data_IF_277856462964
#
_entry.id   IF_277856462964
#
_cell.length_a   1.000
_cell.length_b   1.000
_cell.length_c   1.000
_cell.angle_alpha   90.00
_cell.angle_beta   90.00
_cell.angle_gamma   90.00
#
_symmetry.space_group_name_H-M   'P 1'
#
loop_
_entity.id
_entity.type
_entity.pdbx_description
1 polymer ?
#
# COMPACT_ATOMS: atom_id res chain seq x y z
N UNK A 1 23.91 -20.90 25.97
CA UNK A 1 23.75 -19.95 25.48
C UNK A 1 23.09 -19.68 23.93
N UNK A 2 21.61 -19.71 23.43
CA UNK A 2 21.68 -19.21 22.07
C UNK A 2 22.11 -17.59 21.77
N UNK A 3 23.38 -17.86 21.11
CA UNK A 3 24.18 -16.67 20.00
C UNK A 3 23.47 -15.93 19.52
N UNK A 4 23.46 -14.23 20.10
CA UNK A 4 22.64 -13.51 19.27
C UNK A 4 23.47 -13.50 18.07
N UNK A 5 22.28 -13.43 17.16
CA UNK A 5 23.11 -13.26 15.35
C UNK A 5 22.22 -11.70 15.11
N UNK A 6 23.36 -11.07 14.76
CA UNK A 6 23.23 -9.38 14.42
C UNK A 6 22.61 -9.69 12.55
N UNK A 7 21.76 -8.87 12.10
CA UNK A 7 21.52 -9.01 10.91
C UNK A 7 21.70 -7.54 10.65
N UNK A 8 21.41 -7.75 8.88
CA UNK A 8 21.77 -5.90 8.41
C UNK A 8 20.79 -5.50 8.08
N UNK A 9 19.80 -4.48 8.01
CA UNK A 9 18.34 -3.71 7.43
C UNK A 9 18.83 -3.33 6.48
N UNK A 10 17.97 -3.48 6.04
CA UNK A 10 18.02 -2.30 4.31
C UNK A 10 18.67 -1.01 4.84
N UNK A 11 18.57 -0.26 5.71
CA UNK A 11 19.20 0.85 6.05
C UNK A 11 20.70 0.92 6.25
N UNK A 12 21.54 -0.40 6.82
CA UNK A 12 22.52 -0.36 6.97
C UNK A 12 22.71 -0.81 8.46
N UNK A 13 21.92 -0.39 8.80
CA UNK A 13 21.62 -0.48 10.54
C UNK A 13 21.91 -2.24 11.16
N UNK A 14 22.94 -3.04 12.22
CA UNK A 14 22.97 -3.74 12.69
C UNK A 14 22.09 -4.16 13.87
N UNK A 15 21.16 -5.66 13.84
CA UNK A 15 20.58 -5.60 15.15
C UNK A 15 20.10 -6.90 15.13
N UNK A 16 19.73 -7.07 16.55
CA UNK A 16 19.43 -8.77 16.91
C UNK A 16 18.25 -9.25 16.18
N UNK A 17 19.01 -10.11 15.63
CA UNK A 17 17.81 -11.00 14.89
C UNK A 17 16.62 -11.25 15.89
N UNK A 18 15.20 -11.04 15.09
CA UNK A 18 14.67 -11.06 16.02
C UNK A 18 13.12 -12.48 15.08
N UNK A 19 13.20 -13.48 15.91
CA UNK A 19 12.71 -14.51 15.71
C UNK A 19 10.92 -14.30 15.37
N UNK A 20 10.65 -13.59 16.67
CA UNK A 20 9.13 -13.52 16.96
C UNK A 20 8.69 -12.07 15.43
N UNK A 21 9.62 -11.45 15.44
CA UNK A 21 9.62 -10.69 14.02
C UNK A 21 9.09 -11.62 13.06
N UNK A 22 9.75 -12.45 12.58
CA UNK A 22 9.36 -13.61 11.36
C UNK A 22 8.05 -14.25 11.89
N UNK A 23 8.09 -14.57 12.45
CA UNK A 23 6.82 -15.51 13.13
C UNK A 23 5.67 -14.57 12.62
N UNK A 24 5.73 -13.48 13.17
CA UNK A 24 4.53 -11.80 13.23
C UNK A 24 3.85 -11.77 11.80
N UNK A 25 5.40 -11.66 10.68
CA UNK A 25 5.12 -11.58 9.80
C UNK A 25 4.56 -12.38 8.72
N UNK A 26 4.79 -13.58 9.01
CA UNK A 26 4.24 -15.39 8.64
C UNK A 26 2.87 -15.17 8.40
N UNK A 27 2.39 -15.11 10.15
CA UNK A 27 1.29 -15.16 10.84
C UNK A 27 -0.09 -14.45 10.00
N UNK A 28 0.69 -13.27 9.74
CA UNK A 28 0.02 -11.47 8.85
C UNK A 28 -0.53 -12.43 7.33
N UNK A 29 0.52 -12.49 6.93
CA UNK A 29 0.13 -13.16 5.92
C UNK A 29 -0.95 -14.40 5.57
N UNK A 30 -1.24 -14.97 6.74
CA UNK A 30 -1.89 -16.10 6.70
C UNK A 30 -1.38 -17.59 6.94
N UNK A 31 -0.06 -17.62 7.33
CA UNK A 31 0.42 -19.01 7.01
C UNK A 31 0.12 -19.73 8.69
N UNK A 32 -0.44 -21.03 8.87
CA UNK A 32 -0.67 -21.67 9.97
C UNK A 32 0.57 -22.05 10.98
N UNK A 33 -0.06 -22.53 11.92
CA UNK A 33 1.44 -22.96 12.84
C UNK A 33 2.10 -24.00 11.99
N UNK A 34 1.97 -25.11 11.59
CA UNK A 34 2.66 -26.28 11.05
C UNK A 34 3.64 -25.17 10.02
N UNK A 35 2.95 -24.68 9.03
CA UNK A 35 3.39 -23.79 8.10
C UNK A 35 4.46 -22.75 8.55
N UNK A 36 4.51 -22.62 9.46
CA UNK A 36 4.85 -21.32 10.43
C UNK A 36 6.34 -21.78 10.80
N UNK A 37 6.33 -23.13 11.46
CA UNK A 37 6.92 -23.78 12.65
C UNK A 37 8.08 -24.34 11.06
N UNK A 38 7.80 -24.76 10.05
CA UNK A 38 8.97 -25.49 9.31
C UNK A 38 9.81 -24.05 8.29
N UNK A 39 9.28 -22.54 7.85
CA UNK A 39 9.83 -21.86 7.47
C UNK A 39 10.54 -21.42 8.65
N UNK A 40 10.18 -20.96 9.99
CA UNK A 40 11.27 -20.61 10.79
C UNK A 40 12.09 -21.17 10.81
N UNK A 41 12.17 -22.86 11.27
CA UNK A 41 13.51 -23.94 11.20
C UNK A 41 14.48 -23.56 9.88
N UNK A 42 13.63 -23.66 8.86
CA UNK A 42 14.80 -23.26 7.61
C UNK A 42 15.21 -22.14 7.69
N UNK A 43 14.39 -20.83 8.22
CA UNK A 43 15.34 -19.73 8.10
C UNK A 43 16.44 -19.89 9.20
N UNK A 44 16.34 -20.20 10.15
CA UNK A 44 17.38 -20.44 11.28
C UNK A 44 18.40 -21.24 11.34
N UNK A 45 18.22 -22.05 10.34
CA UNK A 45 19.28 -23.02 9.83
C UNK A 45 20.23 -22.09 8.60
N UNK A 46 19.90 -20.83 8.04
CA UNK A 46 20.77 -20.10 7.08
C UNK A 46 21.22 -18.99 7.54
N UNK A 47 21.13 -18.26 9.12
CA UNK A 47 21.32 -17.35 9.92
C UNK A 47 22.76 -17.61 9.85
N UNK A 48 23.86 -16.08 9.76
CA UNK A 48 24.66 -16.47 9.75
C UNK A 48 25.38 -14.64 10.01
N UNK A 49 26.23 -14.28 11.09
CA UNK A 49 26.59 -13.06 11.28
C UNK A 49 26.30 -12.12 10.39
N UNK A 50 25.89 -10.94 10.53
CA UNK A 50 26.04 -9.87 9.25
C UNK A 50 24.88 -9.95 7.75
N UNK A 51 24.03 -11.40 7.76
CA UNK A 51 23.21 -11.65 7.07
C UNK A 51 22.37 -10.47 6.45
N UNK A 52 21.78 -10.01 5.83
CA UNK A 52 20.84 -9.04 4.95
C UNK A 52 19.34 -9.53 5.63
N UNK A 53 18.78 -8.47 6.38
CA UNK A 53 17.46 -8.59 6.42
C UNK A 53 16.26 -8.72 5.15
N UNK A 54 16.92 -8.35 3.86
CA UNK A 54 16.50 -8.86 2.19
C UNK A 54 16.98 -10.33 2.39
N UNK A 55 17.68 -10.83 2.48
CA UNK A 55 18.06 -12.57 2.08
C UNK A 55 17.14 -12.66 3.15
N UNK A 56 16.88 -12.46 4.11
CA UNK A 56 15.68 -13.46 4.76
C UNK A 56 14.57 -13.29 4.29
N UNK A 57 14.40 -12.21 4.18
CA UNK A 57 13.11 -11.92 3.79
C UNK A 57 12.51 -12.68 1.99
N UNK A 58 13.54 -12.58 1.17
CA UNK A 58 13.78 -13.79 0.37
C UNK A 58 13.46 -14.93 0.38
N UNK A 59 13.97 -15.80 1.45
CA UNK A 59 14.13 -16.90 1.86
C UNK A 59 12.93 -17.39 2.41
N UNK A 60 12.28 -16.69 3.16
CA UNK A 60 11.27 -16.52 3.82
C UNK A 60 9.97 -16.78 2.78
N UNK A 61 10.06 -15.43 1.55
CA UNK A 61 8.87 -15.37 0.97
C UNK A 61 9.02 -17.03 -0.52
N UNK A 62 10.19 -17.17 -0.88
CA UNK A 62 10.62 -18.66 -1.56
C UNK A 62 9.94 -19.44 -1.02
N UNK A 63 10.05 -19.86 0.59
CA UNK A 63 9.68 -21.14 1.02
C UNK A 63 7.98 -20.78 1.19
N UNK A 64 7.37 -19.52 1.09
CA UNK A 64 6.08 -19.40 1.57
C UNK A 64 5.71 -19.91 0.21
N UNK A 65 6.21 -19.42 -0.48
CA UNK A 65 5.71 -19.76 -2.16
C UNK A 65 5.31 -20.98 -3.01
N UNK A 66 6.45 -22.05 -1.74
CA UNK A 66 6.23 -23.10 -2.29
C UNK A 66 4.76 -23.78 -1.43
N UNK A 67 4.52 -23.29 0.01
CA UNK A 67 3.61 -23.48 0.64
C UNK A 67 2.13 -23.37 -0.51
N UNK A 68 2.15 -21.98 -0.63
CA UNK A 68 0.87 -21.34 -1.05
C UNK A 68 1.40 -20.10 -1.95
N UNK A 69 1.29 -20.26 -3.27
CA UNK A 69 1.34 -18.97 -3.76
C UNK A 69 0.24 -17.58 -3.59
N UNK A 70 -0.52 -18.05 -2.52
CA UNK A 70 -1.55 -16.32 -2.00
C UNK A 70 -0.85 -16.23 -0.74
N UNK A 71 -0.20 -16.64 -0.33
CA UNK A 71 0.28 -16.65 0.87
C UNK A 71 1.53 -15.55 0.84
N UNK A 72 2.20 -16.10 -0.25
CA UNK A 72 3.83 -15.44 -0.80
C UNK A 72 3.27 -13.76 -1.41
N UNK A 73 1.76 -14.04 -1.72
CA UNK A 73 1.55 -12.68 -2.35
C UNK A 73 1.36 -11.71 -1.28
N UNK A 74 0.80 -12.32 0.13
CA UNK A 74 -0.14 -11.65 1.24
C UNK A 74 1.50 -10.83 1.31
N UNK A 75 1.99 -11.79 1.54
CA UNK A 75 3.68 -11.69 2.34
C UNK A 75 4.42 -10.60 1.79
N UNK A 76 4.11 -10.44 0.25
CA UNK A 76 4.39 -9.56 -1.06
C UNK A 76 4.17 -7.82 -0.61
N UNK A 77 3.09 -7.89 0.48
CA UNK A 77 2.50 -6.74 0.33
C UNK A 77 2.92 -5.24 0.25
N UNK A 78 3.84 -5.21 0.74
CA UNK A 78 4.78 -4.04 0.94
C UNK A 78 5.80 -3.76 0.05
N UNK A 79 6.27 -4.57 -0.69
CA UNK A 79 7.01 -4.75 -1.90
C UNK A 79 5.81 -4.26 -3.12
N UNK A 80 4.94 -5.01 -3.27
CA UNK A 80 4.30 -4.67 -4.02
C UNK A 80 3.35 -3.75 -4.06
N UNK A 81 3.19 -2.71 -2.86
CA UNK A 81 2.80 -1.41 -2.98
C UNK A 81 3.62 -0.25 -3.65
N UNK A 82 4.84 -0.65 -3.35
CA UNK A 82 6.48 -0.34 -4.13
C UNK A 82 6.63 -0.42 -5.92
N UNK A 83 5.57 -1.56 -5.75
CA UNK A 83 5.42 -1.78 -7.36
C UNK A 83 4.57 -1.05 -8.00
N UNK A 84 3.77 -0.54 -7.39
CA UNK A 84 2.42 0.72 -8.28
C UNK A 84 3.11 1.76 -8.58
N UNK A 85 4.52 2.23 -8.88
CA UNK A 85 5.25 2.71 -10.01
C UNK A 85 5.65 2.15 -11.34
N UNK A 86 6.29 3.20 -11.85
CA UNK A 86 7.28 4.60 -10.93
C UNK A 86 6.42 5.29 -11.00
N UNK A 87 5.47 6.12 -12.15
CA UNK A 87 4.42 6.76 -11.82
C UNK A 87 3.78 7.32 -10.76
N UNK A 88 3.32 8.35 -10.17
CA UNK A 88 2.30 8.35 -9.13
C UNK A 88 1.20 8.24 -9.21
N UNK A 89 0.53 8.03 -10.55
CA UNK A 89 -0.64 8.18 -10.99
C UNK A 89 -1.75 6.48 -10.84
N UNK A 90 -0.79 5.56 -10.70
CA UNK A 90 -1.45 4.29 -10.04
C UNK A 90 -1.47 3.74 -8.55
N UNK A 91 -0.44 4.89 -7.70
CA UNK A 91 -0.88 4.72 -6.64
C UNK A 91 -2.33 5.88 -6.04
N UNK A 92 -1.95 6.84 -6.55
CA UNK A 92 -3.20 7.78 -6.81
C UNK A 92 -5.05 7.35 -6.35
N UNK A 93 -4.92 6.29 -7.76
CA UNK A 93 -6.00 4.82 -8.47
C UNK A 93 -6.19 4.15 -6.89
N UNK A 94 -4.95 3.79 -6.64
CA UNK A 94 -5.22 2.53 -5.85
C UNK A 94 -5.94 3.29 -4.81
N UNK A 95 -5.29 4.43 -3.78
CA UNK A 95 -5.75 5.45 -2.74
C UNK A 95 -7.62 5.12 -2.65
N UNK A 96 -7.65 5.98 -4.08
CA UNK A 96 -8.84 6.40 -4.65
C UNK A 96 -9.93 4.92 -4.42
N UNK A 97 -8.99 3.77 -4.86
CA UNK A 97 -9.76 2.55 -4.71
C UNK A 97 -10.63 1.99 -3.16
N UNK A 98 -9.53 2.05 -2.08
CA UNK A 98 -9.12 2.31 -1.17
C UNK A 98 -10.50 2.98 -0.58
N UNK A 99 -10.64 4.66 -0.49
CA UNK A 99 -11.75 5.22 0.02
C UNK A 99 -12.82 5.28 -0.89
N UNK A 100 -12.95 4.09 -1.96
CA UNK A 100 -14.10 3.94 -2.69
C UNK A 100 -14.91 2.75 -1.56
N UNK A 101 -14.01 1.58 -1.43
CA UNK A 101 -14.58 0.80 -0.56
C UNK A 101 -15.02 1.13 0.65
N UNK A 102 -14.72 2.18 1.29
CA UNK A 102 -14.59 2.75 2.23
C UNK A 102 -16.20 3.39 2.35
N UNK A 103 -16.81 3.48 1.44
CA UNK A 103 -18.03 4.34 1.38
C UNK A 103 -18.07 5.43 0.37
N UNK A 104 -16.85 6.13 0.10
CA UNK A 104 -16.56 7.67 -0.38
C UNK A 104 -17.22 7.43 -1.81
N UNK A 105 -17.68 8.21 -2.40
CA UNK A 105 -17.61 9.17 -3.32
C UNK A 105 -15.79 9.97 -4.03
N UNK A 106 -15.48 9.43 -4.96
CA UNK A 106 -14.38 9.38 -5.27
C UNK A 106 -14.16 9.87 -6.75
N UNK A 107 -13.21 10.50 -7.03
CA UNK A 107 -12.75 11.39 -8.24
C UNK A 107 -11.18 11.48 -8.01
N UNK A 108 -10.56 11.35 -8.77
CA UNK A 108 -8.97 11.21 -9.04
C UNK A 108 -8.30 12.30 -10.15
N UNK A 109 -7.34 12.76 -9.85
CA UNK A 109 -6.71 13.43 -10.92
C UNK A 109 -7.45 14.99 -11.44
N UNK A 110 -8.01 15.84 -9.81
CA UNK A 110 -8.86 16.75 -10.25
C UNK A 110 -7.97 17.98 -10.39
N UNK A 111 -8.52 19.17 -11.51
CA UNK A 111 -8.02 20.22 -11.47
C UNK A 111 -9.18 21.55 -10.87
N UNK A 112 -8.77 21.33 -9.70
CA UNK A 112 -9.74 22.35 -8.41
C UNK A 112 -9.35 23.78 -8.47
N UNK A 113 -10.23 24.81 -9.04
CA UNK A 113 -10.00 26.33 -8.49
C UNK A 113 -10.01 26.36 -7.19
N UNK A 114 -9.24 26.56 -6.43
CA UNK A 114 -8.77 27.47 -5.08
C UNK A 114 -9.29 28.73 -5.22
N UNK A 115 -9.26 29.63 -3.89
CA UNK A 115 -9.13 30.99 -3.81
C UNK A 115 -8.33 31.75 -4.60
N UNK A 116 -7.07 31.44 -4.12
CA UNK A 116 -6.02 31.77 -5.32
C UNK A 116 -5.99 31.80 -6.54
N UNK A 117 -5.48 30.42 -7.10
CA UNK A 117 -4.79 29.66 -7.72
C UNK A 117 -5.60 27.82 -8.11
N UNK A 118 -5.21 27.40 -9.69
CA UNK A 118 -5.77 26.25 -9.59
C UNK A 118 -5.09 25.41 -9.11
N UNK A 119 -5.20 24.15 -8.36
CA UNK A 119 -4.98 22.86 -7.96
C UNK A 119 -4.87 21.74 -8.46
N UNK A 120 -4.07 20.69 -8.75
CA UNK A 120 -3.94 19.24 -8.95
C UNK A 120 -4.23 18.44 -7.59
N UNK A 121 -5.26 17.78 -7.78
CA UNK A 121 -5.58 17.39 -6.64
C UNK A 121 -5.88 16.14 -7.07
N UNK A 122 -4.59 15.50 -6.28
CA UNK A 122 -4.44 13.82 -6.69
C UNK A 122 -5.73 12.74 -6.82
N UNK A 123 -6.46 13.25 -5.28
CA UNK A 123 -7.72 12.78 -5.09
C UNK A 123 -8.79 13.46 -4.42
N UNK A 124 -9.96 13.80 -5.06
CA UNK A 124 -11.00 14.36 -3.89
C UNK A 124 -11.95 13.06 -3.53
N UNK A 125 -12.06 12.96 -2.50
CA UNK A 125 -13.29 11.99 -1.63
C UNK A 125 -14.41 12.68 -0.51
N UNK A 126 -15.69 12.24 -0.72
CA UNK A 126 -16.82 12.87 -0.14
C UNK A 126 -17.57 11.51 0.12
N UNK A 127 -18.65 11.96 1.45
CA UNK A 127 -18.95 10.86 1.93
C UNK A 127 -20.14 11.97 3.17
N UNK A 128 -21.16 11.69 2.86
CA UNK A 128 -22.43 12.85 4.06
C UNK A 128 -21.56 13.88 4.24
N UNK A 129 -21.59 14.68 4.78
CA UNK A 129 -20.64 15.98 5.51
C UNK A 129 -19.37 15.75 5.85
N UNK A 130 -18.63 14.83 5.25
CA UNK A 130 -17.17 14.88 4.86
C UNK A 130 -16.80 15.31 3.42
N UNK A 131 -15.37 15.55 3.34
CA UNK A 131 -15.42 16.31 1.98
C UNK A 131 -13.82 16.65 1.99
N UNK A 132 -12.76 15.43 1.23
CA UNK A 132 -11.50 15.58 1.72
C UNK A 132 -10.81 16.16 0.48
N UNK A 133 -9.60 16.61 0.42
CA UNK A 133 -8.58 16.77 -0.34
C UNK A 133 -7.40 15.83 0.00
N UNK A 134 -7.07 14.55 -0.88
CA UNK A 134 -5.86 14.23 -0.77
C UNK A 134 -5.11 13.98 -1.74
N UNK A 135 -3.45 13.91 -1.41
CA UNK A 135 -1.81 14.37 -2.03
C UNK A 135 -1.34 13.08 -1.98
N UNK A 136 -1.47 12.58 -2.85
CA UNK A 136 -0.58 11.42 -2.63
C UNK A 136 1.03 11.39 -3.14
N UNK A 137 1.63 10.94 -2.08
CA UNK A 137 3.46 11.24 -2.52
C UNK A 137 4.07 9.97 -2.58
N UNK A 138 4.18 9.24 -3.80
CA UNK A 138 4.66 8.03 -4.60
C UNK A 138 6.50 8.06 -4.14
N UNK A 139 7.13 7.59 -3.49
CA UNK A 139 8.13 6.97 -3.52
C UNK A 139 8.78 6.04 -4.00
N UNK A 140 9.80 5.90 -4.75
CA UNK A 140 10.29 4.25 -5.34
C UNK A 140 11.29 3.71 -4.44
N UNK A 141 12.01 4.81 -3.87
CA UNK A 141 12.92 4.47 -2.90
C UNK A 141 12.47 4.12 -1.35
N UNK A 142 12.29 2.94 -0.91
CA UNK A 142 11.88 2.36 0.16
C UNK A 142 12.27 3.41 1.43
N UNK A 143 13.62 3.34 1.30
CA UNK A 143 14.36 4.24 2.60
C UNK A 143 14.17 5.61 2.48
N UNK A 144 13.53 6.42 1.42
CA UNK A 144 12.98 8.02 1.69
C UNK A 144 11.83 8.17 2.61
N UNK A 145 12.41 9.20 3.24
CA UNK A 145 11.08 9.75 4.28
C UNK A 145 10.03 11.03 3.43
N UNK A 146 9.07 11.09 3.57
CA UNK A 146 8.49 12.09 3.31
C UNK A 146 8.85 13.36 4.32
N UNK A 147 9.85 14.31 4.28
CA UNK A 147 9.94 15.57 5.23
C UNK A 147 8.93 16.26 5.85
N UNK A 148 8.70 17.24 6.83
CA UNK A 148 8.28 18.72 7.07
C UNK A 148 8.13 18.95 6.13
N UNK A 149 8.56 19.35 5.13
CA UNK A 149 8.14 20.28 3.95
C UNK A 149 6.94 20.05 2.76
N UNK A 150 6.53 18.73 2.92
CA UNK A 150 5.44 17.79 2.21
C UNK A 150 4.51 18.18 3.09
N UNK A 151 4.31 18.00 4.08
CA UNK A 151 2.90 18.16 4.66
C UNK A 151 2.76 20.25 4.96
N UNK A 152 3.99 20.87 4.85
CA UNK A 152 3.60 22.15 5.07
C UNK A 152 3.29 22.86 3.68
N UNK A 153 3.99 22.36 2.38
CA UNK A 153 3.53 22.31 1.05
C UNK A 153 1.92 22.17 1.13
N UNK A 154 1.46 21.03 1.43
CA UNK A 154 0.11 20.52 0.86
C UNK A 154 -0.78 20.98 1.98
N UNK A 155 -0.64 21.78 3.29
CA UNK A 155 -1.58 22.41 4.45
C UNK A 155 -1.63 23.57 3.91
N UNK A 156 -0.98 24.38 2.96
CA UNK A 156 -0.86 25.26 2.05
C UNK A 156 -1.56 25.60 1.06
N UNK A 157 -1.45 24.62 0.38
CA UNK A 157 -3.07 23.80 -1.40
C UNK A 157 -4.14 23.83 -0.39
N UNK A 158 -4.24 23.37 0.70
CA UNK A 158 -5.62 22.94 1.38
C UNK A 158 -6.00 24.09 1.66
N UNK A 159 -5.37 24.74 2.67
CA UNK A 159 -6.16 26.14 2.85
C UNK A 159 -6.84 27.07 1.81
N UNK A 160 -5.90 27.13 0.13
CA UNK A 160 -6.41 27.83 -0.55
C UNK A 160 -7.80 27.45 -1.49
N UNK A 161 -7.81 25.82 -1.44
CA UNK A 161 -8.60 24.94 -2.11
C UNK A 161 -10.51 25.12 -1.07
N UNK A 162 -9.78 24.84 0.22
CA UNK A 162 -10.58 24.84 1.67
C UNK A 162 -11.72 26.14 1.62
N UNK A 163 -10.84 27.37 1.69
CA UNK A 163 -11.60 28.96 1.38
C UNK A 163 -12.76 28.63 -0.26
N UNK A 164 -12.46 28.00 -1.45
CA UNK A 164 -12.97 28.28 -2.41
C UNK A 164 -14.23 27.16 -1.91
N UNK A 165 -13.76 25.88 -1.33
CA UNK A 165 -15.23 24.88 -1.14
C UNK A 165 -16.06 25.53 -0.53
N UNK A 166 -15.48 26.45 0.97
CA UNK A 166 -16.50 26.76 2.48
C UNK A 166 -17.56 27.86 1.51
N UNK A 167 -17.17 28.39 0.19
CA UNK A 167 -18.27 29.55 -0.32
C UNK A 167 -18.93 28.98 -1.83
N UNK A 168 -18.39 27.59 -2.17
CA UNK A 168 -19.74 26.64 -2.91
C UNK A 168 -20.73 26.32 -2.47
N UNK A 169 -21.70 26.15 -3.00
CA UNK A 169 -23.03 25.78 -2.76
C UNK A 169 -23.02 24.33 -2.04
N UNK A 170 -24.19 24.29 -0.97
CA UNK A 170 -23.67 22.85 -0.74
C UNK A 170 -22.62 22.54 0.22
N UNK A 171 -21.58 23.60 0.22
CA UNK A 171 -20.24 22.77 1.23
C UNK A 171 -19.84 23.32 2.36
N UNK A 172 -20.76 24.41 2.43
CA UNK A 172 -20.47 25.74 3.71
C UNK A 172 -20.18 25.12 5.00
N UNK A 173 -21.07 24.08 5.29
CA UNK A 173 -21.61 23.27 6.68
C UNK A 173 -20.55 22.06 6.46
N UNK A 174 -19.97 21.36 5.07
CA UNK A 174 -19.55 20.60 5.19
C UNK A 174 -17.86 20.42 6.27
N UNK A 175 -17.39 19.30 6.40
CA UNK A 175 -16.09 19.10 7.54
C UNK A 175 -15.35 18.76 5.97
N UNK A 176 -14.30 20.01 5.87
CA UNK A 176 -13.04 19.94 5.25
C UNK A 176 -11.96 19.41 5.72
N UNK A 177 -11.28 18.12 4.89
CA UNK A 177 -9.68 17.90 5.64
C UNK A 177 -8.68 17.74 4.21
N UNK A 178 -7.46 18.26 4.21
CA UNK A 178 -6.55 17.65 3.54
C UNK A 178 -5.44 16.38 4.22
N UNK A 179 -5.16 15.65 3.59
CA UNK A 179 -4.65 14.59 3.57
C UNK A 179 -3.17 14.57 2.68
N UNK A 180 -2.24 13.38 3.62
CA UNK A 180 -0.74 13.63 2.79
C UNK A 180 -0.97 11.43 3.20
N UNK A 181 -0.90 11.34 1.47
CA UNK A 181 -1.08 9.68 1.76
C UNK A 181 0.65 9.22 0.93
N UNK A 182 1.44 8.35 1.68
CA UNK A 182 2.76 7.70 0.92
C UNK A 182 2.61 6.55 0.87
N UNK A 183 3.43 5.73 -0.01
CA UNK A 183 4.04 4.69 0.26
C UNK A 183 4.82 4.34 1.45
N UNK A 184 5.79 4.92 1.88
CA UNK A 184 6.61 4.92 2.79
C UNK A 184 6.39 5.33 3.98
N UNK A 185 7.11 6.33 4.30
CA UNK A 185 6.99 6.72 5.73
C UNK A 185 7.51 7.91 6.14
N UNK A 186 6.57 8.78 6.94
CA UNK A 186 7.03 10.43 7.62
C UNK A 186 7.67 10.35 8.85
N UNK A 187 8.81 11.67 8.64
CA UNK A 187 9.59 12.10 9.66
C UNK A 187 8.71 12.53 10.58
N UNK A 188 9.23 12.54 11.70
CA UNK A 188 8.82 13.09 13.68
C UNK A 188 8.06 14.34 13.14
N UNK A 189 9.01 14.99 12.58
CA UNK A 189 8.31 16.48 12.27
C UNK A 189 7.30 16.83 11.52
N UNK A 190 7.43 16.02 10.66
CA UNK A 190 5.73 16.08 9.51
C UNK A 190 5.05 15.21 10.12
N UNK A 191 4.96 14.48 10.41
CA UNK A 191 4.02 13.83 11.76
C UNK A 191 3.31 15.40 12.83
N UNK A 192 4.12 15.82 13.71
CA UNK A 192 4.21 16.73 14.43
C UNK A 192 3.38 18.16 13.49
N UNK A 193 3.89 18.35 12.92
CA UNK A 193 3.18 19.40 12.15
C UNK A 193 1.79 18.87 11.40
N UNK A 194 1.82 18.02 10.94
CA UNK A 194 0.32 17.40 10.23
C UNK A 194 -0.51 17.29 11.36
N UNK A 195 -0.91 16.59 12.38
CA UNK A 195 -1.25 16.61 13.44
C UNK A 195 -2.04 17.44 14.41
N UNK A 196 -0.73 18.96 14.47
CA UNK A 196 -1.35 20.23 14.77
C UNK A 196 -1.83 20.82 14.07
N UNK A 197 -2.02 20.94 12.66
CA UNK A 197 -2.57 21.48 11.70
C UNK A 197 -3.69 20.80 11.30
N UNK A 198 -3.91 19.70 11.94
CA UNK A 198 -5.37 18.94 11.29
C UNK A 198 -5.43 18.03 9.74
N UNK A 199 -4.53 18.18 9.54
CA UNK A 199 -3.85 17.05 8.65
C UNK A 199 -4.20 15.72 8.57
N UNK A 200 -5.12 14.91 8.25
CA UNK A 200 -4.73 13.74 8.27
C UNK A 200 -3.76 12.75 7.48
N UNK A 201 -2.21 12.24 8.07
CA UNK A 201 -1.16 11.77 7.69
C UNK A 201 -1.61 9.99 7.29
N UNK A 202 -1.63 9.66 6.33
CA UNK A 202 -1.69 7.81 5.76
C UNK A 202 -0.32 7.92 5.03
N UNK A 203 0.63 6.58 5.55
CA UNK A 203 1.36 6.13 5.41
C UNK A 203 1.24 4.52 5.30
N UNK A 204 2.11 3.59 5.24
CA UNK A 204 2.28 2.39 5.31
C UNK A 204 2.26 1.54 6.37
N UNK A 205 2.65 2.34 7.03
CA UNK A 205 2.58 1.78 9.22
C UNK A 205 2.07 3.38 10.20
N UNK A 206 1.53 4.13 9.74
CA UNK A 206 0.94 5.43 10.57
C UNK A 206 -0.24 5.70 9.78
N UNK A 207 -1.19 6.12 10.64
CA UNK A 207 -1.56 5.86 12.30
C UNK A 207 -1.37 5.15 12.20
N UNK A 208 -1.10 4.23 13.47
CA UNK A 208 -1.84 3.01 14.09
C UNK A 208 -3.23 2.86 13.55
N UNK A 209 -3.29 1.18 13.43
CA UNK A 209 -4.57 0.78 13.19
C UNK A 209 -5.52 1.72 12.00
N UNK A 210 -4.63 3.09 11.50
CA UNK A 210 -5.48 3.31 10.42
C UNK A 210 -4.66 3.45 9.20
N UNK A 211 -3.34 2.89 9.40
CA UNK A 211 -2.24 3.18 8.14
C UNK A 211 -2.58 2.63 6.95
N UNK A 212 -2.08 2.55 5.96
CA UNK A 212 -2.49 2.01 4.73
C UNK A 212 -2.32 0.46 4.83
N UNK A 213 -1.19 -0.30 5.48
CA UNK A 213 -1.20 -1.66 5.69
C UNK A 213 -2.60 -2.00 6.49
N UNK A 214 -2.99 -1.33 7.23
CA UNK A 214 -3.95 -1.97 8.05
C UNK A 214 -5.13 -1.86 7.29
N UNK A 215 -5.82 -0.85 6.28
CA UNK A 215 -6.48 -0.85 5.49
C UNK A 215 -6.85 -1.84 4.35
N UNK A 216 -5.46 -2.37 3.65
CA UNK A 216 -5.47 -3.12 3.17
C UNK A 216 -5.36 -4.70 3.55
N UNK A 217 -5.02 -4.87 4.68
CA UNK A 217 -5.45 -5.96 5.92
C UNK A 217 -6.94 -6.11 6.16
N UNK A 218 -7.51 -4.72 6.13
CA UNK A 218 -9.53 -4.91 6.44
C UNK A 218 -9.56 -4.85 5.60
N UNK A 219 -10.04 -4.17 4.31
CA UNK A 219 -10.72 -5.08 3.05
C UNK A 219 -10.23 -5.52 1.68
N UNK A 220 -9.07 -5.92 2.12
CA UNK A 220 -8.69 -7.55 1.06
C UNK A 220 -8.21 -6.78 -0.21
N UNK A 221 -8.24 -5.68 -0.40
CA UNK A 221 -8.07 -4.70 -1.63
C UNK A 221 -6.43 -4.75 -1.73
N UNK A 222 -5.66 -5.85 -2.36
CA UNK A 222 -4.48 -5.78 -2.49
C UNK A 222 -4.24 -5.16 -4.04
N UNK A 223 -3.17 -5.05 -4.49
CA UNK A 223 -2.86 -4.32 -5.59
C UNK A 223 -2.37 -5.49 -6.66
N UNK A 224 -2.77 -5.51 -7.40
CA UNK A 224 -2.37 -6.36 -8.83
C UNK A 224 -0.44 -6.96 -8.45
N UNK A 225 0.01 -5.68 -8.34
CA UNK A 225 1.41 -5.99 -8.33
C UNK A 225 2.04 -7.01 -7.11
N UNK A 226 0.95 -7.93 -6.43
CA UNK A 226 0.77 -8.30 -5.10
C UNK A 226 1.16 -10.38 -6.11
N UNK A 227 0.35 -10.17 -7.32
CA UNK A 227 0.33 -11.93 -7.72
C UNK A 227 1.40 -11.73 -8.35
N UNK A 228 1.90 -13.42 -7.73
CA UNK A 228 3.15 -13.71 -8.27
C UNK A 228 3.55 -14.32 -9.67
N UNK A 229 2.10 -14.88 -10.20
CA UNK A 229 1.54 -15.42 -11.46
C UNK A 229 1.79 -14.42 -12.84
N UNK A 230 1.81 -13.14 -12.20
CA UNK A 230 2.19 -12.18 -13.40
C UNK A 230 3.77 -11.61 -13.77
N UNK A 231 4.15 -11.41 -14.64
CA UNK A 231 5.38 -10.71 -15.07
C UNK A 231 5.31 -9.63 -14.89
N UNK A 232 6.81 -8.65 -14.47
CA UNK A 232 6.65 -7.60 -14.13
C UNK A 232 5.99 -6.55 -15.62
N UNK A 233 6.19 -6.95 -16.50
CA UNK A 233 5.87 -6.35 -17.95
C UNK A 233 3.84 -6.64 -17.90
N UNK A 234 3.92 -7.67 -17.46
CA UNK A 234 1.77 -7.88 -17.72
C UNK A 234 1.44 -6.63 -16.46
N UNK A 235 2.11 -6.59 -15.70
CA UNK A 235 1.94 -5.59 -14.22
C UNK A 235 1.93 -4.44 -14.84
N UNK A 236 3.00 -3.92 -15.46
CA UNK A 236 2.97 -2.32 -16.15
C UNK A 236 2.21 -1.96 -16.81
N UNK A 237 1.86 -3.09 -17.91
CA UNK A 237 0.47 -2.65 -19.00
C UNK A 237 -0.77 -2.26 -18.29
N UNK A 238 -1.08 -3.38 -17.46
CA UNK A 238 -2.41 -3.09 -16.76
C UNK A 238 -2.43 -2.32 -15.40
N UNK A 239 -1.19 -1.79 -15.08
CA UNK A 239 -0.97 -0.28 -14.44
C UNK A 239 -1.13 0.97 -15.14
N UNK A 240 -0.74 0.90 -16.62
CA UNK A 240 -1.16 2.02 -17.56
C UNK A 240 -2.06 2.04 -17.87
N UNK A 241 -3.26 1.40 -17.88
CA UNK A 241 -4.80 1.20 -18.48
C UNK A 241 -5.32 1.79 -17.22
N UNK A 242 -4.74 1.24 -16.13
CA UNK A 242 -5.46 2.29 -14.88
C UNK A 242 -6.29 1.10 -13.93
N UNK A 243 -6.03 -0.32 -13.68
CA UNK A 243 -6.20 -1.43 -13.30
C UNK A 243 -4.98 -1.48 -12.41
N UNK A 244 -5.77 -1.82 -10.92
CA UNK A 244 -4.55 -1.37 -10.06
C UNK A 244 -4.78 -2.60 -8.77
N UNK A 245 -5.95 -2.94 -8.89
CA UNK A 245 -6.15 -4.34 -7.84
C UNK A 245 -6.44 -5.62 -8.41
N UNK A 246 -6.19 -6.67 -7.31
CA UNK A 246 -6.49 -8.26 -7.63
C UNK A 246 -7.72 -8.39 -8.25
N UNK A 247 -9.04 -7.74 -7.61
CA UNK A 247 -10.12 -7.70 -7.95
C UNK A 247 -10.95 -7.84 -8.97
N UNK A 248 -10.56 -6.52 -9.43
CA UNK A 248 -10.66 -5.67 -11.06
C UNK A 248 -10.40 -6.93 -11.99
N UNK A 249 -9.37 -7.92 -12.25
CA UNK A 249 -8.83 -8.62 -13.07
C UNK A 249 -10.28 -9.81 -12.54
N UNK A 250 -10.38 -10.40 -11.33
CA UNK A 250 -11.64 -11.09 -10.79
C UNK A 250 -12.71 -11.10 -11.81
N UNK A 251 -12.91 -9.26 -11.54
CA UNK A 251 -14.55 -9.22 -12.56
C UNK A 251 -14.19 -8.76 -14.09
N UNK A 252 -13.08 -8.69 -13.88
CA UNK A 252 -12.70 -8.88 -15.96
C UNK A 252 -11.72 -9.19 -16.20
N UNK A 253 -11.93 -11.01 -16.69
CA UNK A 253 -10.59 -11.65 -17.18
C UNK A 253 -9.98 -11.23 -18.49
N UNK A 254 -10.45 -10.66 -19.26
CA UNK A 254 -10.36 -10.34 -20.33
C UNK A 254 -9.07 -8.92 -20.49
N UNK A 255 -9.01 -8.55 -19.11
CA UNK A 255 -7.88 -7.58 -19.11
C UNK A 255 -6.48 -8.24 -18.64
N UNK A 256 -6.85 -9.84 -18.60
CA UNK A 256 -5.32 -10.68 -18.69
C UNK A 256 -5.27 -10.69 -20.30
N UNK A 257 -6.15 -10.79 -20.74
CA UNK A 257 -5.68 -10.93 -22.35
C UNK A 257 -5.29 -9.52 -22.75
N UNK A 258 -6.02 -8.31 -22.94
CA UNK A 258 -5.07 -7.21 -22.90
C UNK A 258 -3.76 -7.15 -22.56
N UNK A 259 -3.01 -7.71 -21.65
CA UNK A 259 -1.83 -7.60 -20.95
C UNK A 259 -0.97 -8.92 -21.68
N UNK A 260 -1.23 -9.11 -22.44
CA UNK A 260 -1.22 -10.50 -23.22
C UNK A 260 -0.52 -11.86 -22.53
N UNK A 261 -2.06 -11.98 -21.78
CA UNK A 261 -1.63 -13.22 -20.76
C UNK A 261 -2.43 -14.15 -21.46
N UNK A 262 -1.84 -15.71 -22.42
CA UNK A 262 -2.25 -16.64 -23.13
C UNK A 262 -3.47 -17.55 -22.21
N UNK A 263 -4.45 -17.87 -22.23
CA UNK A 263 -5.90 -18.86 -21.58
C UNK A 263 -5.04 -19.40 -20.56
N UNK A 264 -4.30 -20.26 -20.62
CA UNK A 264 -3.68 -21.59 -19.54
C UNK A 264 -3.14 -20.73 -18.23
N UNK A 265 -2.78 -19.29 -18.77
CA UNK A 265 -1.85 -18.63 -17.56
C UNK A 265 -2.69 -18.14 -16.95
N UNK A 266 -4.06 -17.58 -18.04
CA UNK A 266 -5.09 -16.48 -17.26
C UNK A 266 -5.59 -17.34 -16.02
N UNK A 267 -5.96 -18.64 -16.40
CA UNK A 267 -6.67 -19.00 -15.34
C UNK A 267 -5.76 -19.27 -13.90
N UNK A 268 -4.32 -19.36 -14.02
CA UNK A 268 -3.43 -19.73 -12.96
C UNK A 268 -3.51 -18.27 -12.09
N UNK A 269 -3.67 -16.84 -12.69
CA UNK A 269 -3.55 -15.49 -12.29
C UNK A 269 -4.97 -15.49 -11.80
N UNK A 270 -6.04 -15.41 -12.63
CA UNK A 270 -7.31 -15.62 -11.70
C UNK A 270 -7.69 -16.60 -10.33
N UNK A 271 -7.35 -17.44 -10.63
CA UNK A 271 -7.20 -18.42 -8.94
C UNK A 271 -6.15 -18.02 -7.96
N UNK A 272 -5.14 -17.39 -8.66
CA UNK A 272 -4.24 -16.50 -7.48
C UNK A 272 -4.79 -15.83 -6.97
N UNK A 273 -5.60 -15.03 -7.80
CA UNK A 273 -6.30 -13.65 -7.20
C UNK A 273 -7.34 -13.99 -6.75
N UNK A 274 -8.20 -14.42 -7.20
CA UNK A 274 -9.68 -15.67 -6.35
C UNK A 274 -8.87 -15.48 -4.41
N UNK A 275 -8.16 -16.44 -4.80
CA UNK A 275 -7.68 -16.93 -3.41
C UNK A 275 -7.38 -15.36 -2.63
N UNK A 276 -6.68 -14.90 -3.11
CA UNK A 276 -6.44 -13.34 -2.72
C UNK A 276 -7.49 -12.63 -1.80
N UNK A 277 -8.24 -12.59 -2.73
CA UNK A 277 -9.95 -11.68 -2.63
C UNK A 277 -10.70 -12.28 -1.55
N UNK A 278 -10.65 -14.05 -1.35
CA UNK A 278 -11.91 -14.42 -1.17
C UNK A 278 -11.77 -14.84 0.65
N UNK A 279 -10.76 -14.72 0.95
CA UNK A 279 -10.27 -15.03 2.33
C UNK A 279 -10.48 -13.76 3.33
N UNK A 280 -11.77 -13.14 2.73
CA UNK A 280 -12.46 -11.68 3.65
C UNK A 280 -14.17 -12.07 3.51
N UNK A 281 -14.50 -12.78 2.69
CA UNK A 281 -15.83 -13.33 2.39
C UNK A 281 -16.30 -14.15 4.14
N UNK A 282 -16.14 -14.08 5.06
CA UNK A 282 -16.59 -13.91 6.48
C UNK A 282 -17.21 -12.71 7.09
N UNK A 283 -18.56 -13.04 6.56
CA UNK A 283 -19.70 -12.30 6.74
C UNK A 283 -19.37 -11.55 8.56
#
# INVERSE_FOLDING_TARGET
MKTTIFITKASGEKVPFSMEKLLHSLRRAGAKGNEITIIAKEIERILYPGISSKEIYRKAFSLLKKVSAHLAAKYKLKKAIMELGPSGFPFEKYVGAILKHEGFSVLVGQIVLGHCVQHEVDVVAEKEDRHFMIECKFHSDQLRKCDVKVPLYIHSRFLDVEKAWRQKSGHGQKFHQGWVVTNTRFTTDAVKYGNCTGLNLVSWNYPKKESLKERIDRSGLHPLTCLTTLTKYEKQKLLDTGIVLCRELCENEYLLEKAGVKKPRAQKVLNEARLICELKIQA
#
